data_IF_501014517847
#
_entry.id   IF_501014517847
#
_cell.length_a   1.000
_cell.length_b   1.000
_cell.length_c   1.000
_cell.angle_alpha   90.00
_cell.angle_beta   90.00
_cell.angle_gamma   90.00
#
_symmetry.space_group_name_H-M   'P 1'
#
loop_
_entity.id
_entity.type
_entity.pdbx_description
1 polymer ?
#
# COMPACT_ATOMS: atom_id res chain seq x y z
N UNK A 1 64.76 -18.46 49.44
CA UNK A 1 64.68 -17.23 48.59
C UNK A 1 63.48 -17.75 47.76
N UNK A 2 62.00 -17.78 47.96
CA UNK A 2 61.23 -18.23 47.80
C UNK A 2 60.19 -17.10 47.31
N UNK A 3 60.02 -15.78 48.32
CA UNK A 3 59.54 -14.66 47.83
C UNK A 3 59.30 -14.52 47.36
N UNK A 4 60.48 -13.34 45.98
CA UNK A 4 60.52 -12.74 44.79
C UNK A 4 60.00 -13.72 43.56
N UNK A 5 59.89 -15.32 43.95
CA UNK A 5 59.19 -16.10 43.08
C UNK A 5 57.55 -15.77 42.81
N UNK A 6 57.21 -15.54 44.21
CA UNK A 6 55.51 -15.56 44.64
C UNK A 6 55.13 -13.97 44.25
N UNK A 7 55.76 -13.28 43.95
CA UNK A 7 55.75 -11.64 43.61
C UNK A 7 55.47 -11.53 42.54
N UNK A 8 56.31 -11.95 41.37
CA UNK A 8 56.22 -11.81 40.23
C UNK A 8 55.42 -13.15 39.75
N UNK A 9 54.73 -14.29 39.83
CA UNK A 9 53.66 -14.81 39.72
C UNK A 9 52.09 -13.93 40.42
N UNK A 10 52.44 -13.41 41.19
CA UNK A 10 51.23 -12.57 41.49
C UNK A 10 51.30 -11.34 40.86
N UNK A 11 52.25 -10.34 40.18
CA UNK A 11 52.20 -9.24 39.66
C UNK A 11 51.29 -10.23 38.10
N UNK A 12 52.24 -11.32 37.16
CA UNK A 12 51.70 -11.38 36.04
C UNK A 12 50.50 -11.60 36.16
N UNK A 13 49.80 -12.33 37.73
CA UNK A 13 48.07 -12.77 36.96
C UNK A 13 47.26 -11.72 37.53
N UNK A 14 47.89 -10.40 37.95
CA UNK A 14 47.29 -9.02 38.26
C UNK A 14 47.16 -8.74 36.69
N UNK A 15 48.05 -8.60 36.20
CA UNK A 15 48.12 -7.91 35.09
C UNK A 15 47.34 -8.63 33.39
N UNK A 16 47.36 -9.80 34.15
CA UNK A 16 46.55 -11.01 32.91
C UNK A 16 45.14 -10.68 33.58
N UNK A 17 44.28 -10.75 34.71
CA UNK A 17 43.38 -10.49 35.16
C UNK A 17 42.80 -8.85 34.37
N UNK A 18 43.16 -7.89 34.60
CA UNK A 18 43.56 -6.65 33.78
C UNK A 18 43.19 -6.90 32.36
N UNK A 19 43.78 -7.62 31.87
CA UNK A 19 43.75 -7.77 30.27
C UNK A 19 42.37 -8.43 29.66
N UNK A 20 42.23 -9.07 30.57
CA UNK A 20 41.38 -10.10 30.44
C UNK A 20 39.75 -9.16 30.70
N UNK A 21 39.78 -8.57 31.67
CA UNK A 21 38.66 -7.51 31.98
C UNK A 21 38.47 -6.84 31.49
N UNK A 22 39.78 -5.99 30.46
CA UNK A 22 39.37 -4.80 29.48
C UNK A 22 38.98 -5.43 28.19
N UNK A 23 39.34 -6.76 28.28
CA UNK A 23 38.78 -7.64 26.69
C UNK A 23 37.29 -7.58 26.76
N UNK A 24 36.95 -8.27 28.00
CA UNK A 24 35.73 -8.34 28.59
C UNK A 24 34.64 -6.96 28.13
N UNK A 25 34.85 -6.23 28.80
CA UNK A 25 34.45 -4.69 28.71
C UNK A 25 34.27 -4.53 27.04
N UNK A 26 35.45 -4.68 26.44
CA UNK A 26 35.25 -4.30 25.44
C UNK A 26 34.47 -4.96 24.16
N UNK A 27 34.33 -6.76 24.30
CA UNK A 27 33.88 -7.17 23.78
C UNK A 27 32.40 -6.73 24.40
N UNK A 28 31.80 -6.51 25.36
CA UNK A 28 30.92 -6.38 25.86
C UNK A 28 30.00 -5.17 24.96
N UNK A 29 30.93 -3.38 24.93
CA UNK A 29 30.79 -2.62 24.84
C UNK A 29 29.96 -2.65 23.00
N UNK A 30 31.09 -3.64 22.05
CA UNK A 30 30.98 -3.97 21.07
C UNK A 30 30.13 -4.64 20.92
N UNK A 31 29.23 -5.83 21.08
CA UNK A 31 27.98 -6.15 21.39
C UNK A 31 26.53 -5.75 21.74
N UNK A 32 27.36 -4.57 22.56
CA UNK A 32 25.73 -3.92 22.55
C UNK A 32 25.60 -2.84 21.83
N UNK A 33 27.14 -1.90 21.12
CA UNK A 33 27.01 -0.97 20.04
C UNK A 33 26.51 -1.89 18.72
N UNK A 34 26.72 -3.11 18.26
CA UNK A 34 25.82 -4.26 17.68
C UNK A 34 24.40 -4.49 17.29
N UNK A 35 24.27 -4.25 18.94
CA UNK A 35 22.51 -4.54 19.09
C UNK A 35 22.04 -3.14 19.03
N UNK A 36 22.29 -2.51 19.30
CA UNK A 36 21.96 -0.95 19.57
C UNK A 36 21.89 -0.16 17.75
N UNK A 37 22.86 -0.47 17.21
CA UNK A 37 22.87 -0.24 15.53
C UNK A 37 21.96 -1.10 15.15
N UNK A 38 21.52 -2.46 15.24
CA UNK A 38 20.90 -2.90 14.41
C UNK A 38 19.06 -2.81 14.53
N UNK A 39 19.08 -2.19 16.06
CA UNK A 39 17.42 -1.39 16.30
C UNK A 39 17.31 -0.45 15.56
N UNK A 40 18.48 0.56 15.55
CA UNK A 40 18.36 1.37 15.00
C UNK A 40 18.18 1.85 13.39
N UNK A 41 18.56 0.74 12.64
CA UNK A 41 19.05 0.44 11.57
C UNK A 41 17.45 -0.33 11.22
N UNK A 42 16.64 -0.79 11.81
CA UNK A 42 15.74 -1.58 11.55
C UNK A 42 14.45 -0.77 11.59
N UNK A 43 14.60 0.34 12.51
CA UNK A 43 13.23 1.59 12.57
C UNK A 43 13.75 2.57 11.60
N UNK A 44 14.59 3.05 11.32
CA UNK A 44 15.03 3.88 10.58
C UNK A 44 14.25 3.05 8.38
N UNK A 45 14.88 2.01 8.52
CA UNK A 45 14.35 1.01 7.31
C UNK A 45 12.71 0.71 7.26
N UNK A 46 12.40 0.28 8.26
CA UNK A 46 10.97 0.29 8.47
C UNK A 46 10.24 2.00 8.59
N UNK A 47 10.87 3.09 9.07
CA UNK A 47 10.17 4.44 8.71
C UNK A 47 9.89 4.56 7.29
N UNK A 48 11.21 4.49 6.81
CA UNK A 48 11.29 4.76 5.68
C UNK A 48 10.33 3.88 4.66
N UNK A 49 10.23 2.63 4.61
CA UNK A 49 9.68 2.23 4.03
C UNK A 49 7.71 2.19 4.06
N UNK A 50 7.63 2.41 5.36
CA UNK A 50 6.21 2.81 5.68
C UNK A 50 6.02 4.56 4.80
N UNK A 51 6.72 5.10 5.51
CA UNK A 51 6.99 6.71 4.17
C UNK A 51 6.45 6.11 2.49
N UNK A 52 7.26 5.18 1.96
CA UNK A 52 7.65 4.74 0.54
C UNK A 52 6.11 4.51 0.34
N UNK A 53 5.50 3.59 1.28
CA UNK A 53 3.74 3.00 0.81
C UNK A 53 2.74 4.19 1.13
N UNK A 54 3.10 4.88 1.86
CA UNK A 54 1.83 6.02 2.15
C UNK A 54 2.26 6.96 1.02
N UNK A 55 3.34 7.26 0.29
CA UNK A 55 4.18 7.85 -0.82
C UNK A 55 3.15 7.34 -2.58
N UNK A 56 3.01 5.91 -2.23
CA UNK A 56 2.86 5.14 -3.62
C UNK A 56 0.94 5.25 -3.26
N UNK A 57 0.81 4.96 -2.14
CA UNK A 57 -0.89 5.07 -2.11
C UNK A 57 -1.45 6.46 -2.18
N UNK A 58 -0.95 7.35 -1.81
CA UNK A 58 -0.98 9.06 -2.03
C UNK A 58 -1.49 8.88 -3.49
N UNK A 59 -0.30 8.88 -4.03
CA UNK A 59 -0.39 8.41 -6.23
C UNK A 59 -1.27 7.72 -6.61
N UNK A 60 -1.36 6.55 -5.51
CA UNK A 60 -2.70 5.78 -6.95
C UNK A 60 -3.66 6.39 -6.68
N UNK A 61 -3.77 6.68 -5.33
CA UNK A 61 -5.29 7.92 -4.95
C UNK A 61 -5.35 8.97 -6.11
N UNK A 62 -4.73 9.58 -6.07
CA UNK A 62 -4.46 10.98 -7.13
C UNK A 62 -5.03 9.86 -8.84
N UNK A 63 -3.96 9.16 -9.11
CA UNK A 63 -4.52 8.20 -10.95
C UNK A 63 -6.25 7.79 -10.45
N UNK A 64 -6.36 7.16 -9.52
CA UNK A 64 -7.60 6.64 -9.20
C UNK A 64 -8.99 8.03 -9.48
N UNK A 65 -8.43 9.20 -8.46
CA UNK A 65 -9.89 10.27 -8.52
C UNK A 65 -9.36 10.88 -10.22
N UNK A 66 -8.43 10.92 -10.84
CA UNK A 66 -8.48 11.37 -11.84
C UNK A 66 -9.21 10.80 -13.40
N UNK A 67 -8.44 9.52 -13.05
CA UNK A 67 -9.53 8.81 -13.66
C UNK A 67 -11.03 8.36 -13.75
N UNK A 68 -11.74 8.20 -12.56
CA UNK A 68 -12.99 8.22 -12.25
C UNK A 68 -14.43 9.37 -12.36
N UNK A 69 -13.73 10.51 -11.88
CA UNK A 69 -14.30 11.40 -11.91
C UNK A 69 -13.80 12.55 -11.69
N UNK A 70 -13.08 13.44 -12.01
CA UNK A 70 -12.33 14.66 -11.87
C UNK A 70 -13.02 15.65 -11.26
N UNK A 71 -14.12 15.92 -11.73
CA UNK A 71 -14.93 17.34 -11.38
C UNK A 71 -15.31 16.83 -9.72
N UNK A 72 -15.60 15.75 -9.46
CA UNK A 72 -15.86 15.56 -8.11
C UNK A 72 -14.80 16.08 -6.96
N UNK A 73 -13.16 15.26 -7.76
CA UNK A 73 -12.21 15.17 -6.75
C UNK A 73 -11.11 16.65 -7.55
N UNK A 74 -11.72 17.58 -7.83
CA UNK A 74 -10.82 18.71 -8.83
C UNK A 74 -10.16 19.44 -8.51
N UNK A 75 -10.57 19.69 -6.37
CA UNK A 75 -9.60 20.57 -5.65
C UNK A 75 -8.73 19.97 -5.71
N UNK A 76 -8.43 18.65 -5.22
CA UNK A 76 -7.40 17.43 -4.80
C UNK A 76 -6.35 17.12 -6.18
N UNK A 77 -7.08 16.81 -7.42
CA UNK A 77 -6.58 16.56 -8.78
C UNK A 77 -6.01 17.74 -9.21
N UNK A 78 -6.89 19.39 -9.00
CA UNK A 78 -6.38 20.63 -9.14
C UNK A 78 -4.65 21.07 -9.10
N UNK A 79 -4.30 20.17 -8.08
CA UNK A 79 -2.83 20.97 -7.05
C UNK A 79 -1.67 20.14 -8.11
N UNK A 80 -2.49 19.15 -9.35
CA UNK A 80 -1.35 18.07 -10.12
C UNK A 80 -1.60 18.47 -10.95
N UNK A 81 -2.14 19.52 -11.80
CA UNK A 81 -2.30 20.14 -13.07
C UNK A 81 -1.12 20.97 -13.51
N UNK A 82 -0.59 21.64 -12.83
CA UNK A 82 0.46 22.58 -13.19
C UNK A 82 2.02 21.68 -13.23
N UNK A 83 2.10 20.38 -12.59
CA UNK A 83 3.00 19.48 -12.96
C UNK A 83 2.51 18.26 -14.38
N UNK A 84 1.88 18.60 -15.01
CA UNK A 84 1.21 17.82 -16.19
C UNK A 84 0.38 16.73 -16.48
N UNK A 85 -0.50 16.99 -15.08
CA UNK A 85 -1.80 15.71 -14.73
C UNK A 85 -3.06 16.41 -16.27
N UNK A 86 -3.52 15.46 -16.69
CA UNK A 86 -4.77 15.52 -17.58
C UNK A 86 -5.79 14.92 -16.99
N UNK A 87 -7.11 15.62 -16.84
CA UNK A 87 -8.25 14.77 -16.35
C UNK A 87 -8.44 13.80 -17.29
N UNK A 88 -8.65 12.53 -16.27
CA UNK A 88 -9.07 11.05 -17.09
C UNK A 88 -7.71 10.19 -18.04
N UNK A 89 -6.50 10.97 -18.05
CA UNK A 89 -5.30 10.54 -18.88
C UNK A 89 -4.44 9.82 -17.39
N UNK A 90 -4.49 8.27 -17.59
CA UNK A 90 -3.73 7.53 -16.63
C UNK A 90 -1.97 7.98 -16.86
N UNK A 91 -1.74 8.03 -18.08
CA UNK A 91 -0.35 8.00 -18.59
C UNK A 91 0.14 9.31 -17.94
N UNK A 92 -0.83 10.89 -18.02
CA UNK A 92 -0.36 11.86 -17.23
C UNK A 92 -0.18 11.41 -15.73
N UNK A 93 -1.48 10.97 -15.37
CA UNK A 93 -0.62 10.27 -13.87
C UNK A 93 0.08 9.78 -13.30
N UNK A 94 0.71 8.40 -14.12
CA UNK A 94 1.52 8.09 -13.75
C UNK A 94 3.09 8.89 -13.80
N UNK A 95 3.21 9.69 -15.00
CA UNK A 95 4.28 10.23 -14.86
C UNK A 95 4.30 11.63 -14.04
N UNK A 96 3.18 11.55 -13.37
CA UNK A 96 3.21 12.84 -12.22
C UNK A 96 3.63 11.93 -11.11
N UNK A 97 3.58 10.70 -10.75
CA UNK A 97 3.72 9.89 -10.16
C UNK A 97 5.21 9.83 -9.78
N UNK A 98 5.52 9.65 -10.87
CA UNK A 98 6.77 8.93 -11.17
C UNK A 98 7.79 10.47 -10.90
N UNK A 99 7.48 12.13 -11.00
CA UNK A 99 7.61 12.94 -10.87
C UNK A 99 8.11 13.56 -9.04
N UNK A 100 6.85 12.63 -8.21
CA UNK A 100 6.49 12.98 -6.84
C UNK A 100 7.45 12.22 -6.27
N UNK A 101 7.49 10.45 -6.89
CA UNK A 101 8.29 9.72 -6.11
C UNK A 101 10.20 10.22 -6.10
N UNK A 102 10.83 10.40 -7.45
CA UNK A 102 11.57 11.08 -7.73
C UNK A 102 11.89 12.61 -6.19
N UNK A 103 10.96 13.62 -6.31
CA UNK A 103 11.16 14.00 -5.13
C UNK A 103 10.91 13.89 -3.79
N UNK A 104 10.38 12.85 -3.19
CA UNK A 104 10.52 11.93 -2.44
C UNK A 104 11.48 11.30 -1.89
N UNK A 105 12.05 10.95 -3.05
CA UNK A 105 13.88 10.44 -2.83
C UNK A 105 14.47 10.88 -2.56
N UNK A 106 14.51 12.24 -3.52
CA UNK A 106 15.18 13.67 -2.88
C UNK A 106 15.17 14.26 -1.45
N UNK A 107 13.56 14.28 -0.79
CA UNK A 107 13.24 14.34 0.17
C UNK A 107 13.86 13.67 1.66
N UNK A 108 13.70 12.36 0.94
CA UNK A 108 14.30 11.22 2.22
C UNK A 108 15.88 11.62 2.42
N UNK A 109 16.49 11.26 1.26
CA UNK A 109 17.98 11.77 1.54
C UNK A 109 18.48 12.63 2.26
N UNK A 110 18.05 14.10 1.88
CA UNK A 110 17.95 15.26 3.17
C UNK A 110 17.82 15.04 4.65
N UNK A 111 16.29 14.18 4.49
CA UNK A 111 15.81 13.69 5.72
C UNK A 111 17.03 12.96 7.11
N UNK A 112 17.65 12.32 6.24
CA UNK A 112 18.32 11.18 6.77
C UNK A 112 19.62 11.07 6.18
N UNK A 113 20.27 12.62 6.00
CA UNK A 113 21.31 12.40 5.55
C UNK A 113 23.03 12.20 6.42
N UNK A 114 22.20 12.67 7.64
CA UNK A 114 23.37 11.94 8.67
C UNK A 114 23.77 10.85 9.39
N UNK A 115 22.45 9.48 8.54
CA UNK A 115 22.27 8.38 8.50
C UNK A 115 23.23 7.59 7.67
N UNK A 116 23.72 8.72 6.38
CA UNK A 116 24.33 8.24 5.17
C UNK A 116 23.38 7.41 4.96
N UNK A 117 21.80 7.96 4.00
CA UNK A 117 20.79 7.26 3.66
C UNK A 117 21.14 7.32 1.55
N UNK A 118 20.87 6.31 0.88
CA UNK A 118 20.81 6.85 -0.38
C UNK A 118 19.72 5.41 -0.71
N UNK A 119 18.96 5.96 -1.35
CA UNK A 119 17.51 5.89 -1.64
C UNK A 119 17.43 5.40 -2.99
N UNK A 120 17.06 4.70 -3.77
CA UNK A 120 17.17 4.40 -5.26
C UNK A 120 15.44 3.55 -5.69
N UNK A 121 14.61 3.81 -6.50
CA UNK A 121 13.93 3.72 -6.70
C UNK A 121 13.94 2.62 -8.14
N UNK A 122 13.64 1.31 -7.90
CA UNK A 122 13.56 0.17 -9.17
C UNK A 122 12.54 0.10 -9.86
N UNK A 123 12.23 -0.02 -10.91
CA UNK A 123 11.50 -0.53 -11.87
C UNK A 123 11.03 -1.90 -11.25
N UNK A 124 10.01 -2.25 -11.23
CA UNK A 124 9.20 -3.53 -10.26
C UNK A 124 7.85 -3.83 -11.08
N UNK A 125 7.68 -5.06 -11.61
CA UNK A 125 6.76 -5.59 -12.17
C UNK A 125 5.88 -6.60 -10.69
N UNK A 126 4.81 -6.45 -10.46
CA UNK A 126 3.79 -7.38 -9.70
C UNK A 126 2.74 -7.95 -10.40
N UNK A 127 2.73 -9.02 -10.54
CA UNK A 127 1.74 -9.85 -10.25
C UNK A 127 0.47 -9.85 -9.31
N UNK A 128 -0.37 -9.43 -10.52
CA UNK A 128 -1.96 -9.63 -9.50
C UNK A 128 -3.04 -10.16 -10.15
N UNK A 129 -2.55 -11.48 -10.37
CA UNK A 129 -3.71 -12.15 -11.33
C UNK A 129 -4.91 -12.81 -10.68
N UNK A 130 -3.59 -13.24 -9.09
CA UNK A 130 -4.60 -14.29 -8.25
C UNK A 130 -5.67 -13.49 -7.67
N UNK A 131 -5.41 -11.93 -7.66
CA UNK A 131 -6.44 -11.06 -6.72
C UNK A 131 -7.50 -11.12 -7.34
N UNK A 132 -7.31 -11.09 -8.92
CA UNK A 132 -8.41 -10.18 -10.05
C UNK A 132 -8.47 -11.64 -10.81
N UNK A 133 -8.16 -12.75 -10.12
CA UNK A 133 -8.60 -13.97 -11.44
C UNK A 133 -8.44 -14.19 -12.77
N UNK A 134 -7.61 -12.90 -13.06
CA UNK A 134 -7.25 -13.38 -15.02
C UNK A 134 -6.19 -12.68 -15.04
N UNK A 135 -5.13 -12.89 -16.07
CA UNK A 135 -3.88 -12.31 -16.38
C UNK A 135 -3.26 -10.84 -15.68
N UNK A 136 -2.99 -9.96 -15.09
CA UNK A 136 -3.06 -8.80 -14.83
C UNK A 136 -1.86 -8.55 -13.81
N UNK A 137 -0.59 -7.22 -14.55
CA UNK A 137 0.10 -7.02 -14.26
C UNK A 137 0.61 -5.66 -13.89
N UNK A 138 1.05 -5.23 -12.76
CA UNK A 138 1.48 -3.69 -12.90
C UNK A 138 2.78 -3.66 -12.81
N UNK A 139 3.09 -2.97 -14.49
CA UNK A 139 3.60 -2.56 -15.43
C UNK A 139 4.09 -1.31 -15.31
N UNK A 140 4.76 -0.80 -15.21
CA UNK A 140 4.94 0.95 -15.53
C UNK A 140 4.25 1.84 -14.15
N UNK A 141 4.41 1.35 -12.70
CA UNK A 141 3.93 2.07 -11.47
C UNK A 141 2.51 1.45 -11.49
N UNK A 142 1.63 1.67 -11.80
CA UNK A 142 0.05 2.13 -12.13
C UNK A 142 -0.51 1.40 -12.89
N UNK A 143 -1.88 0.37 -11.90
CA UNK A 143 -2.85 -0.31 -12.67
C UNK A 143 -4.12 -0.25 -12.10
N UNK A 144 -4.73 0.24 -13.38
CA UNK A 144 -5.93 0.54 -13.41
C UNK A 144 -7.15 -0.71 -13.97
N UNK A 145 -7.45 -1.42 -13.20
CA UNK A 145 -8.32 -3.06 -14.03
C UNK A 145 -9.85 -2.45 -13.54
N UNK A 146 -10.02 -1.76 -14.22
CA UNK A 146 -11.61 -1.36 -13.43
C UNK A 146 -12.79 -2.58 -14.57
N UNK A 147 -13.94 -1.76 -14.78
CA UNK A 147 -15.17 -2.15 -15.27
C UNK A 147 -15.42 -4.12 -15.79
N UNK A 148 -15.09 -4.85 -14.27
CA UNK A 148 -15.39 -6.50 -14.37
C UNK A 148 -16.06 -6.49 -13.18
N UNK A 149 -16.63 -7.44 -12.91
CA UNK A 149 -17.12 -8.33 -11.47
C UNK A 149 -15.94 -8.23 -10.39
N UNK A 150 -15.05 -8.58 -10.98
CA UNK A 150 -14.00 -8.57 -10.04
C UNK A 150 -12.78 -7.41 -10.96
N UNK A 151 -12.38 -6.13 -9.89
CA UNK A 151 -11.51 -5.30 -10.48
C UNK A 151 -10.82 -4.88 -9.58
N UNK A 152 -9.51 -4.03 -9.40
CA UNK A 152 -8.76 -3.61 -8.75
C UNK A 152 -7.56 -2.42 -9.03
N UNK A 153 -7.33 -1.57 -8.03
CA UNK A 153 -6.52 -0.55 -8.52
C UNK A 153 -5.22 -0.56 -8.00
N UNK A 154 -4.12 -0.45 -8.54
CA UNK A 154 -2.79 -1.07 -8.07
C UNK A 154 -1.71 0.11 -8.40
N UNK A 155 -0.92 0.08 -7.79
CA UNK A 155 0.32 0.87 -7.51
C UNK A 155 1.44 0.03 -6.91
N UNK A 156 2.95 -0.30 -8.16
CA UNK A 156 3.71 -0.91 -7.58
C UNK A 156 5.08 -0.40 -8.12
N UNK A 157 6.01 -0.64 -6.50
CA UNK A 157 7.44 0.28 -6.95
C UNK A 157 8.49 -0.57 -6.17
N UNK A 158 9.52 -1.07 -6.42
CA UNK A 158 10.55 -0.85 -5.58
C UNK A 158 11.59 -0.22 -4.95
N UNK A 159 12.22 -0.49 -3.71
CA UNK A 159 12.58 0.46 -2.81
C UNK A 159 13.83 -0.03 -2.70
N UNK A 160 15.00 0.57 -3.06
CA UNK A 160 16.80 0.06 -2.59
C UNK A 160 17.08 0.97 -1.66
N UNK A 161 17.48 0.69 -0.65
CA UNK A 161 17.91 1.32 0.38
C UNK A 161 19.84 0.92 0.96
N UNK A 162 20.34 1.88 0.87
CA UNK A 162 21.70 1.52 1.27
C UNK A 162 21.90 2.74 2.71
N UNK A 163 22.17 2.28 3.80
CA UNK A 163 22.73 3.53 5.02
C UNK A 163 24.07 2.78 5.68
N UNK A 164 25.43 4.00 4.64
CA UNK A 164 26.45 3.62 4.81
C UNK A 164 27.02 3.71 6.06
N UNK A 165 26.54 4.88 6.78
CA UNK A 165 26.56 4.98 8.25
C UNK A 165 26.33 3.46 9.08
N UNK A 166 25.42 3.06 8.77
CA UNK A 166 25.31 1.80 9.41
C UNK A 166 25.61 0.43 8.59
N UNK A 167 26.44 0.49 7.59
CA UNK A 167 27.21 -0.57 7.01
C UNK A 167 25.50 -1.50 6.67
N UNK A 168 24.75 -0.88 6.47
CA UNK A 168 23.64 -1.73 5.56
C UNK A 168 23.64 -1.53 4.04
N UNK A 169 24.00 -2.05 2.89
CA UNK A 169 24.13 -1.95 1.69
C UNK A 169 22.67 -3.03 1.05
N UNK A 170 22.23 -2.38 0.19
CA UNK A 170 21.49 -3.15 -0.81
C UNK A 170 20.22 -3.80 -0.59
N UNK A 171 19.88 -3.40 0.56
CA UNK A 171 18.51 -3.63 1.21
C UNK A 171 17.71 -3.66 0.18
N UNK A 172 16.16 -4.28 -0.37
CA UNK A 172 15.03 -4.34 -1.41
C UNK A 172 14.05 -3.96 -0.71
N UNK A 173 13.21 -3.55 -0.80
CA UNK A 173 11.46 -3.84 -0.76
C UNK A 173 11.14 -3.88 -2.11
N UNK A 174 9.78 -4.43 -2.33
CA UNK A 174 9.00 -4.54 -3.32
C UNK A 174 7.75 -4.07 -2.56
N UNK A 175 7.01 -3.12 -2.79
CA UNK A 175 5.69 -2.43 -2.27
C UNK A 175 4.45 -2.36 -3.35
N UNK A 176 3.84 -3.50 -3.12
CA UNK A 176 2.50 -3.19 -3.68
C UNK A 176 1.45 -2.72 -2.65
N UNK A 177 0.73 -1.55 -3.37
CA UNK A 177 -0.32 -1.24 -2.75
C UNK A 177 -1.48 -1.08 -3.77
N UNK A 178 -2.65 -1.60 -2.69
CA UNK A 178 -3.68 -1.56 -3.79
C UNK A 178 -5.45 -1.54 -3.46
N UNK A 179 -6.44 -1.86 -3.95
CA UNK A 179 -7.78 -1.91 -3.64
C UNK A 179 -8.22 -2.82 -4.89
N UNK A 180 -8.51 -3.99 -4.43
CA UNK A 180 -9.50 -5.07 -5.04
C UNK A 180 -10.95 -4.98 -4.55
N UNK A 181 -12.14 -5.00 -5.26
CA UNK A 181 -13.62 -4.82 -5.46
C UNK A 181 -14.00 -5.98 -6.40
N UNK A 182 -14.49 -7.21 -5.37
CA UNK A 182 -15.28 -7.84 -6.15
C UNK A 182 -17.07 -8.04 -6.05
N UNK A 183 -17.60 -8.31 -6.92
CA UNK A 183 -19.35 -7.95 -6.90
C UNK A 183 -19.36 -9.37 -7.07
N UNK A 184 -19.94 -10.04 -5.64
CA UNK A 184 -20.15 -12.01 -5.68
C UNK A 184 -21.47 -11.82 -6.35
N UNK A 185 -22.62 -11.23 -5.77
CA UNK A 185 -24.02 -11.45 -6.51
C UNK A 185 -24.31 -10.11 -6.19
N UNK A 186 -25.60 -10.55 -6.94
CA UNK A 186 -26.75 -9.52 -6.69
C UNK A 186 -28.54 -9.91 -6.39
N UNK A 187 -29.11 -10.28 -5.48
CA UNK A 187 -30.35 -10.72 -4.86
C UNK A 187 -31.32 -9.82 -5.17
N UNK A 188 -32.17 -9.43 -6.47
CA UNK A 188 -33.44 -8.98 -6.77
C UNK A 188 -34.66 -8.64 -5.77
N UNK A 189 -34.76 -10.51 -4.84
CA UNK A 189 -36.18 -10.43 -4.26
C UNK A 189 -35.44 -9.06 -2.34
N UNK A 190 -34.55 -9.00 -2.53
CA UNK A 190 -34.16 -8.04 -1.30
C UNK A 190 -33.60 -6.61 -1.75
N UNK A 191 -32.70 -6.40 -3.60
CA UNK A 191 -32.51 -5.62 -3.71
C UNK A 191 -31.55 -4.92 -2.97
N UNK A 192 -30.21 -6.04 -3.11
CA UNK A 192 -29.04 -6.40 -2.22
C UNK A 192 -27.60 -7.00 -2.96
N UNK A 193 -27.12 -6.10 -3.00
CA UNK A 193 -25.79 -6.48 -3.49
C UNK A 193 -24.78 -7.60 -2.36
N UNK A 194 -24.18 -7.96 -3.15
CA UNK A 194 -23.08 -8.52 -2.00
C UNK A 194 -21.75 -8.41 -3.14
N UNK A 195 -20.78 -7.59 -1.96
CA UNK A 195 -19.46 -7.02 -2.39
C UNK A 195 -18.25 -7.59 -1.73
N UNK A 196 -16.79 -7.98 -2.05
CA UNK A 196 -15.82 -7.99 -1.16
C UNK A 196 -14.71 -7.34 -1.69
N UNK A 197 -14.13 -6.64 -0.36
CA UNK A 197 -13.19 -5.65 -0.34
C UNK A 197 -11.84 -6.30 -0.18
N UNK A 198 -10.74 -5.91 -0.67
CA UNK A 198 -9.47 -6.10 -0.26
C UNK A 198 -8.46 -5.40 -0.37
N UNK A 199 -7.20 -5.17 0.42
CA UNK A 199 -6.57 -4.27 0.09
C UNK A 199 -5.27 -4.56 0.34
N UNK A 200 -4.11 -3.90 -0.48
CA UNK A 200 -2.86 -4.50 -1.06
C UNK A 200 -2.53 -6.05 -1.40
N UNK A 201 -2.02 -6.79 -0.45
CA UNK A 201 -1.98 -8.06 -0.64
C UNK A 201 -2.53 -8.89 -0.65
N UNK A 202 -3.90 -8.76 -0.82
CA UNK A 202 -5.01 -9.41 -0.40
C UNK A 202 -5.72 -9.45 0.70
N UNK A 203 -5.01 -8.57 1.59
CA UNK A 203 -6.11 -8.36 3.15
C UNK A 203 -7.33 -7.63 3.28
N UNK A 204 -7.85 -8.72 3.74
CA UNK A 204 -9.30 -7.98 4.05
C UNK A 204 -9.46 -6.81 4.77
N UNK A 205 -10.18 -6.02 3.97
CA UNK A 205 -10.43 -4.86 4.53
C UNK A 205 -11.99 -4.49 5.12
N UNK A 206 -12.24 -4.60 6.43
CA UNK A 206 -13.16 -3.99 7.01
C UNK A 206 -13.04 -2.22 7.47
N UNK A 207 -12.78 -1.60 7.16
CA UNK A 207 -13.17 -0.18 7.46
C UNK A 207 -13.87 0.88 6.40
N UNK A 208 -14.61 0.09 5.60
CA UNK A 208 -14.91 0.70 4.26
C UNK A 208 -16.49 1.61 4.78
N UNK A 209 -17.05 1.46 6.22
CA UNK A 209 -18.36 1.99 6.68
C UNK A 209 -17.19 2.80 7.86
N UNK A 210 -16.39 3.13 8.62
CA UNK A 210 -15.94 4.16 9.40
C UNK A 210 -14.90 4.93 8.82
N UNK A 211 -13.96 4.82 7.68
CA UNK A 211 -13.08 5.12 6.86
C UNK A 211 -13.18 6.03 5.09
N UNK A 212 -13.81 4.42 4.82
CA UNK A 212 -13.89 4.72 3.24
C UNK A 212 -15.69 5.05 2.92
N UNK A 213 -15.77 4.48 1.64
CA UNK A 213 -17.44 5.18 1.41
C UNK A 213 -17.73 3.99 -0.19
N UNK A 214 -18.87 4.05 -0.11
CA UNK A 214 -19.72 2.92 -1.36
C UNK A 214 -20.17 3.30 -1.45
N UNK A 215 -20.65 3.31 -3.34
CA UNK A 215 -21.72 4.05 -3.61
C UNK A 215 -22.10 3.07 -5.03
N UNK A 216 -23.14 3.22 -5.63
CA UNK A 216 -23.58 2.05 -6.76
C UNK A 216 -24.44 3.18 -7.88
N UNK A 217 -24.00 2.30 -8.75
CA UNK A 217 -24.52 3.65 -10.05
C UNK A 217 -25.08 2.26 -11.21
N UNK A 218 -25.93 3.12 -11.43
CA UNK A 218 -26.78 1.84 -12.44
C UNK A 218 -27.59 2.97 -13.76
N UNK A 219 -27.17 1.98 -15.08
CA UNK A 219 -27.32 2.79 -16.19
C UNK A 219 -29.11 3.20 -16.51
N UNK A 220 -29.16 4.35 -16.56
CA UNK A 220 -30.50 4.87 -17.36
C UNK A 220 -30.33 5.48 -18.50
N UNK A 221 -30.95 4.62 -19.52
CA UNK A 221 -30.48 5.16 -20.94
C UNK A 221 -29.35 5.63 -21.45
N UNK A 222 -28.83 6.75 -21.57
CA UNK A 222 -26.96 6.86 -22.27
C UNK A 222 -26.45 7.00 -20.67
N UNK A 223 -26.81 7.50 -19.59
CA UNK A 223 -25.81 8.36 -18.86
C UNK A 223 -25.94 6.80 -17.15
N UNK A 224 -25.14 7.34 -16.40
CA UNK A 224 -25.42 6.53 -15.07
C UNK A 224 -26.15 7.45 -13.80
N UNK A 225 -27.65 6.67 -13.24
CA UNK A 225 -28.06 7.25 -12.42
C UNK A 225 -27.44 6.69 -10.94
N UNK A 226 -27.35 7.71 -9.97
CA UNK A 226 -26.64 6.70 -8.52
C UNK A 226 -28.06 6.53 -8.37
N UNK A 227 -27.62 5.04 -7.50
CA UNK A 227 -28.79 4.69 -6.87
C UNK A 227 -28.87 4.78 -5.13
N UNK A 228 -29.73 5.11 -4.41
CA UNK A 228 -30.07 5.47 -3.29
C UNK A 228 -29.59 4.05 -2.00
N UNK A 229 -28.76 4.22 -1.97
CA UNK A 229 -28.29 3.04 -0.80
C UNK A 229 -28.71 3.21 0.76
N UNK A 230 -29.69 2.19 1.31
CA UNK A 230 -30.19 2.27 2.56
C UNK A 230 -29.06 2.02 3.39
N UNK A 231 -28.98 0.64 3.52
CA UNK A 231 -27.48 0.39 4.67
C UNK A 231 -26.36 -0.51 4.06
N UNK A 232 -25.61 -0.39 4.19
CA UNK A 232 -24.33 -1.01 4.44
C UNK A 232 -24.01 -1.81 5.68
N UNK A 233 -24.40 -3.41 5.29
CA UNK A 233 -23.75 -4.00 6.52
C UNK A 233 -21.76 -4.68 6.32
N UNK A 234 -20.90 -4.56 7.14
CA UNK A 234 -19.91 -5.79 7.33
C UNK A 234 -20.21 -7.27 7.85
N UNK A 235 -19.76 -7.78 6.66
CA UNK A 235 -20.49 -9.56 6.95
C UNK A 235 -18.92 -10.11 7.74
N UNK A 236 -17.81 -9.13 7.72
CA UNK A 236 -16.79 -10.10 7.88
C UNK A 236 -16.08 -10.76 6.95
N UNK A 237 -14.51 -10.58 6.63
CA UNK A 237 -13.67 -11.66 5.78
C UNK A 237 -13.72 -10.33 4.73
N UNK A 238 -13.64 -9.01 4.52
CA UNK A 238 -14.09 -8.21 3.65
C UNK A 238 -15.14 -8.23 2.77
N UNK A 239 -16.60 -8.93 3.60
CA UNK A 239 -17.44 -9.27 2.72
C UNK A 239 -18.36 -7.70 3.14
N UNK A 240 -19.25 -7.26 2.10
CA UNK A 240 -19.90 -6.16 2.89
C UNK A 240 -21.44 -6.43 1.61
N UNK A 241 -21.80 -6.10 2.82
CA UNK A 241 -23.74 -6.00 2.06
C UNK A 241 -24.33 -5.01 1.75
N UNK A 242 -24.92 -4.42 0.62
CA UNK A 242 -25.56 -3.16 0.37
C UNK A 242 -26.72 -3.34 -0.13
N UNK A 243 -27.85 -2.80 0.62
CA UNK A 243 -29.44 -2.56 0.47
C UNK A 243 -29.72 -1.49 0.11
N UNK A 244 -29.91 -1.47 -1.31
CA UNK A 244 -30.51 -0.38 -1.66
C UNK A 244 -31.91 0.08 -1.81
N UNK A 245 -31.88 1.46 -1.91
CA UNK A 245 -33.55 1.96 -1.92
C UNK A 245 -34.31 1.16 -3.29
N UNK A 246 -33.35 1.81 -4.05
CA UNK A 246 -33.80 1.53 -5.78
C UNK A 246 -33.38 0.44 -6.62
N UNK A 247 -35.13 0.36 -6.86
CA UNK A 247 -35.06 -0.93 -7.40
C UNK A 247 -33.58 -1.01 -8.66
N UNK A 248 -33.30 -1.98 -9.02
CA UNK A 248 -32.77 -2.05 -10.66
C UNK A 248 -33.35 -2.57 -11.61
N UNK A 249 -33.49 -1.88 -12.42
CA UNK A 249 -34.47 -2.88 -13.45
C UNK A 249 -33.87 -3.65 -13.82
N UNK A 250 -34.76 -4.95 -14.49
CA UNK A 250 -34.58 -5.95 -14.80
C UNK A 250 -33.34 -6.04 -15.72
N UNK A 251 -32.22 -7.11 -15.96
CA UNK A 251 -30.91 -6.85 -16.99
C UNK A 251 -30.21 -5.15 -17.43
N UNK A 252 -30.06 -4.61 -16.37
CA UNK A 252 -29.31 -3.28 -16.15
C UNK A 252 -27.78 -3.05 -15.72
N UNK A 253 -26.80 -3.13 -16.09
CA UNK A 253 -25.60 -2.95 -15.92
C UNK A 253 -25.54 -1.95 -14.49
N UNK A 254 -24.87 -2.23 -13.78
CA UNK A 254 -24.42 -1.50 -12.23
C UNK A 254 -23.30 -1.59 -12.31
N UNK A 255 -22.41 -0.32 -11.77
CA UNK A 255 -20.95 -0.32 -11.03
C UNK A 255 -21.61 0.11 -9.19
N UNK A 256 -20.89 -0.80 -8.77
CA UNK A 256 -20.31 0.02 -7.74
C UNK A 256 -18.87 0.67 -7.63
N UNK A 257 -18.23 1.55 -6.76
CA UNK A 257 -17.16 2.06 -6.44
C UNK A 257 -17.14 2.14 -5.01
N UNK A 258 -16.00 1.99 -4.89
CA UNK A 258 -15.74 1.54 -3.32
C UNK A 258 -14.33 2.66 -2.83
N UNK A 259 -14.21 3.47 -2.06
CA UNK A 259 -12.85 4.30 -1.62
C UNK A 259 -12.65 3.53 -0.31
N UNK A 260 -10.89 3.83 0.04
CA UNK A 260 -10.91 3.09 1.16
C UNK A 260 -10.37 4.58 2.44
N UNK A 261 -9.62 4.38 3.13
CA UNK A 261 -9.20 5.60 4.05
C UNK A 261 -8.06 6.31 3.33
N UNK A 262 -7.20 5.82 2.40
CA UNK A 262 -6.31 6.46 1.36
C UNK A 262 -7.35 7.20 0.45
N UNK A 263 -7.70 6.94 0.34
CA UNK A 263 -8.55 8.15 -0.56
C UNK A 263 -8.41 7.19 -2.05
N UNK A 264 -8.04 5.83 -2.08
CA UNK A 264 -7.75 5.26 -3.57
C UNK A 264 -9.35 4.62 -3.60
N UNK A 265 -9.58 4.89 -5.02
CA UNK A 265 -10.77 4.16 -5.97
C UNK A 265 -10.51 2.90 -6.38
N UNK A 266 -11.86 1.94 -6.64
CA UNK A 266 -11.64 1.18 -7.37
C UNK A 266 -13.51 0.67 -8.13
N UNK A 267 -13.34 0.32 -9.27
CA UNK A 267 -15.13 0.35 -9.76
C UNK A 267 -14.91 -0.89 -10.71
N UNK A 268 -16.07 -1.51 -10.00
CA UNK A 268 -16.32 -2.86 -10.45
C UNK A 268 -17.94 -2.53 -11.19
N UNK A 269 -17.86 -4.06 -12.47
CA UNK A 269 -19.40 -3.51 -13.10
C UNK A 269 -19.45 -4.99 -13.29
N UNK A 270 -21.18 -4.97 -13.30
CA UNK A 270 -21.66 -6.49 -13.20
C UNK A 270 -23.05 -5.68 -14.04
N UNK A 271 -24.07 -7.31 -14.45
CA UNK A 271 -25.15 -6.58 -14.45
C UNK A 271 -25.98 -7.68 -13.93
N UNK A 272 -27.25 -7.36 -13.53
CA UNK A 272 -28.71 -7.05 -12.49
C UNK A 272 -29.12 -8.90 -13.54
N UNK A 273 -28.20 -10.00 -13.57
CA UNK A 273 -28.92 -11.15 -14.39
C UNK A 273 -30.05 -11.59 -13.02
N UNK A 274 -31.57 -11.73 -13.90
CA UNK A 274 -32.12 -12.81 -13.30
C UNK A 274 -31.68 -14.20 -13.32
N UNK A 275 -31.32 -14.48 -11.86
CA UNK A 275 -31.47 -16.33 -11.71
C UNK A 275 -32.73 -16.91 -11.97
N UNK A 276 -32.96 -17.38 -13.21
CA UNK A 276 -33.30 -18.50 -13.14
C UNK A 276 -33.37 -19.43 -12.07
N UNK A 277 -34.63 -19.95 -11.34
CA UNK A 277 -34.07 -20.84 -10.33
C UNK A 277 -34.03 -22.29 -10.79
N UNK A 278 -32.84 -22.87 -10.34
CA UNK A 278 -32.92 -24.19 -10.73
C UNK A 278 -33.84 -24.87 -9.32
N UNK A 279 -34.88 -24.90 -10.23
CA UNK A 279 -35.77 -26.13 -9.43
C UNK A 279 -35.29 -27.26 -9.68
#
# INVERSE_FOLDING_TARGET
MPAKGQILVAAVLVVGLFVMSALVTAYQAHTLFLRARSVVVREVVSAITVDFKRALAAMLALATRSCFNHTRFSEFTGRFEEYGLKPGDLDSAKRVARAFLESWEAAVRVAYAEKGVQVELVETVADVSFLLGRPAYVYDLVLLAWNSTTSGSYICAGLKLNLTSAGLYGWKAIALVGLTLSIDEYFAVNNTIRIRVLADNGTYYGNLLARGWVEVYYQQGEGWARAKVKDVTYEGFGYYRIVLDTELPGETPFIVVASDERGILVVARAVTSPRKGRG
#
